data_IF_487048200925
#
_entry.id   IF_487048200925
#
_cell.length_a   1.000
_cell.length_b   1.000
_cell.length_c   1.000
_cell.angle_alpha   90.00
_cell.angle_beta   90.00
_cell.angle_gamma   90.00
#
_symmetry.space_group_name_H-M   'P 1'
#
loop_
_entity.id
_entity.type
_entity.pdbx_description
1 polymer ?
#
# COMPACT_ATOMS: atom_id res chain seq x y z
N UNK A 1 5.27 9.06 10.26
CA UNK A 1 6.78 9.08 9.73
C UNK A 1 7.39 10.15 10.61
N UNK A 2 8.81 10.37 10.63
CA UNK A 2 8.91 11.29 11.58
C UNK A 2 9.39 12.94 10.41
N UNK A 3 8.91 13.74 11.14
CA UNK A 3 9.57 15.26 10.81
C UNK A 3 11.01 15.59 10.58
N UNK A 4 11.28 15.57 9.01
CA UNK A 4 12.69 15.83 9.11
C UNK A 4 13.85 17.18 9.94
N UNK A 5 13.04 17.99 10.68
CA UNK A 5 13.00 19.60 11.10
C UNK A 5 12.91 19.29 12.33
N UNK A 6 11.61 18.61 12.99
CA UNK A 6 11.04 18.89 14.12
C UNK A 6 11.39 17.53 15.16
N UNK A 7 12.27 16.37 14.30
CA UNK A 7 11.60 14.79 14.68
C UNK A 7 10.68 14.67 15.12
N UNK A 8 9.41 14.87 15.28
CA UNK A 8 8.31 15.01 15.62
C UNK A 8 7.54 13.89 14.69
N UNK A 9 6.84 12.97 14.80
CA UNK A 9 5.95 12.11 14.45
C UNK A 9 5.10 12.89 14.18
N UNK A 10 4.36 13.07 12.22
CA UNK A 10 3.74 13.09 11.69
C UNK A 10 2.85 12.00 10.94
N UNK A 11 1.07 12.63 10.83
CA UNK A 11 0.63 12.11 10.01
C UNK A 11 0.21 12.79 8.21
N UNK A 12 0.23 11.80 7.53
CA UNK A 12 0.07 12.43 6.29
C UNK A 12 -1.04 11.74 5.26
N UNK A 13 -2.20 12.32 5.11
CA UNK A 13 -3.19 11.95 4.53
C UNK A 13 -4.52 12.30 3.62
N UNK A 14 -5.27 11.59 3.40
CA UNK A 14 -6.31 12.70 2.98
C UNK A 14 -7.15 13.45 4.03
N UNK A 15 -7.26 14.68 3.66
CA UNK A 15 -8.38 15.14 4.65
C UNK A 15 -9.75 15.00 4.81
N UNK A 16 -10.36 14.70 5.45
CA UNK A 16 -12.00 14.46 6.16
C UNK A 16 -12.32 15.16 6.91
N UNK A 17 -13.82 15.53 6.94
CA UNK A 17 -14.37 15.85 8.28
C UNK A 17 -14.68 15.43 9.03
N UNK A 18 -14.11 13.84 9.62
CA UNK A 18 -14.03 13.36 10.47
C UNK A 18 -12.52 13.63 11.60
N UNK A 19 -11.36 13.82 10.40
CA UNK A 19 -10.22 14.19 11.36
C UNK A 19 -9.93 15.62 12.13
N UNK A 20 -10.92 16.23 12.21
CA UNK A 20 -11.04 17.59 12.86
C UNK A 20 -12.03 16.84 14.44
N UNK A 21 -12.85 15.60 14.26
CA UNK A 21 -13.32 14.87 15.55
C UNK A 21 -12.26 14.19 16.23
N UNK A 22 -10.79 13.82 15.77
CA UNK A 22 -10.10 13.48 16.49
C UNK A 22 -8.55 14.21 17.21
N UNK A 23 -8.45 14.89 16.52
CA UNK A 23 -7.49 16.31 17.18
C UNK A 23 -6.10 15.72 16.72
N UNK A 24 -6.22 14.92 15.23
CA UNK A 24 -5.03 14.87 14.82
C UNK A 24 -4.53 15.71 13.71
N UNK A 25 -3.27 16.29 14.12
CA UNK A 25 -3.28 17.47 13.06
C UNK A 25 -2.44 16.45 11.91
N UNK A 26 -2.89 16.37 10.60
CA UNK A 26 -2.76 15.60 9.13
C UNK A 26 -2.56 16.34 8.31
N UNK A 27 -1.13 16.48 7.76
CA UNK A 27 -1.21 17.11 6.50
C UNK A 27 -1.49 16.69 5.44
N UNK A 28 -2.33 17.05 4.50
CA UNK A 28 -2.49 17.28 3.11
C UNK A 28 -1.76 16.34 2.54
N UNK A 29 -2.23 14.91 1.81
CA UNK A 29 -1.17 14.02 1.15
C UNK A 29 -0.76 14.78 -0.20
N UNK A 30 -1.78 15.22 -0.90
CA UNK A 30 -1.43 16.34 -2.31
C UNK A 30 -0.56 17.73 -1.75
N UNK A 31 -0.82 18.02 -1.31
CA UNK A 31 0.55 19.21 -0.57
C UNK A 31 1.55 19.23 -0.07
N UNK A 32 1.92 17.55 -0.10
CA UNK A 32 3.26 17.09 0.31
C UNK A 32 4.11 16.70 -0.15
N UNK A 33 5.61 17.12 -0.49
CA UNK A 33 6.17 16.23 -1.47
C UNK A 33 6.67 15.04 -0.52
N UNK A 34 7.17 13.95 -0.79
CA UNK A 34 7.61 12.78 -0.74
C UNK A 34 9.52 12.89 -0.09
N UNK A 35 10.08 13.65 -1.26
CA UNK A 35 11.39 14.58 -1.12
C UNK A 35 11.52 15.29 0.14
N UNK A 36 10.52 15.75 0.69
CA UNK A 36 11.09 16.55 1.83
C UNK A 36 11.24 16.24 2.99
N UNK A 37 10.84 14.28 3.51
CA UNK A 37 10.55 13.63 4.13
C UNK A 37 11.88 12.31 3.91
N UNK A 38 11.72 11.45 2.97
CA UNK A 38 12.59 10.92 2.85
C UNK A 38 14.02 11.17 2.42
N UNK A 39 14.73 10.74 3.16
CA UNK A 39 16.30 10.68 2.91
C UNK A 39 17.59 9.52 3.85
N UNK A 40 18.12 9.26 3.56
CA UNK A 40 19.06 8.20 4.13
C UNK A 40 19.24 8.55 5.84
N UNK A 41 18.50 9.56 6.46
CA UNK A 41 18.91 9.49 8.01
C UNK A 41 17.20 9.58 8.32
N UNK A 42 16.33 9.31 7.30
CA UNK A 42 14.94 9.63 7.65
C UNK A 42 14.03 8.08 6.57
N UNK A 43 14.49 7.20 6.40
CA UNK A 43 14.36 5.94 5.82
C UNK A 43 12.90 5.12 5.68
N UNK A 44 12.35 5.35 7.08
CA UNK A 44 11.06 4.80 6.65
C UNK A 44 10.07 5.62 7.03
N UNK A 45 8.61 5.11 6.54
CA UNK A 45 7.16 5.21 6.87
C UNK A 45 6.11 4.28 7.13
N UNK A 46 5.57 4.04 8.47
CA UNK A 46 4.00 3.27 8.33
C UNK A 46 2.66 3.99 7.54
N UNK A 47 2.62 2.90 6.15
CA UNK A 47 1.33 3.38 5.72
C UNK A 47 0.45 2.32 6.15
N UNK A 48 -0.66 2.89 6.10
CA UNK A 48 -2.09 2.44 6.43
C UNK A 48 -3.12 2.94 5.02
N UNK A 49 -3.29 1.27 4.50
CA UNK A 49 -4.34 1.50 3.12
C UNK A 49 -6.07 0.44 4.18
N UNK A 50 -7.11 1.24 3.93
CA UNK A 50 -8.05 0.60 3.71
C UNK A 50 -8.40 0.85 5.47
N UNK A 51 -9.14 1.59 6.20
CA UNK A 51 -9.24 1.65 7.43
C UNK A 51 -10.20 0.50 7.72
N UNK A 52 -10.63 -0.19 6.94
CA UNK A 52 -11.76 -0.76 7.37
C UNK A 52 -10.78 -2.47 8.02
N UNK A 53 -9.88 -2.57 6.93
CA UNK A 53 -8.89 -4.00 7.35
C UNK A 53 -7.83 -3.61 7.44
N UNK A 54 -7.43 -2.39 7.81
CA UNK A 54 -6.01 -1.74 8.35
C UNK A 54 -4.57 -2.33 8.02
N UNK A 55 -4.84 -2.35 6.44
CA UNK A 55 -3.39 -2.85 6.02
C UNK A 55 -2.33 -2.36 6.35
N UNK A 56 -1.50 -2.58 7.10
CA UNK A 56 -0.12 -1.77 7.89
C UNK A 56 1.23 -2.25 6.55
N UNK A 57 1.22 -1.44 5.72
CA UNK A 57 2.55 -1.44 5.22
C UNK A 57 4.11 -0.55 5.56
N UNK A 58 5.06 -0.99 5.31
CA UNK A 58 6.38 -0.11 5.88
C UNK A 58 6.57 0.55 4.50
N UNK A 59 6.64 1.40 4.38
CA UNK A 59 7.50 2.26 2.62
C UNK A 59 8.65 2.50 3.52
N UNK A 60 9.89 2.20 2.67
CA UNK A 60 11.49 2.51 2.77
C UNK A 60 12.19 2.58 2.02
N UNK A 61 12.60 4.08 2.02
CA UNK A 61 13.87 4.67 1.48
C UNK A 61 15.16 3.87 1.68
N UNK A 62 15.14 3.67 0.12
CA UNK A 62 16.81 2.73 -0.10
C UNK A 62 17.85 3.82 -0.34
N UNK A 63 17.65 4.16 -1.70
CA UNK A 63 18.45 5.23 -2.47
C UNK A 63 17.87 6.37 -3.15
N UNK A 64 18.76 7.25 -3.35
CA UNK A 64 18.17 8.27 -4.54
C UNK A 64 19.20 8.15 -5.95
N UNK A 65 18.88 7.72 -6.80
CA UNK A 65 19.54 7.48 -8.38
C UNK A 65 19.09 8.19 -9.42
N UNK A 66 20.19 8.50 -10.21
CA UNK A 66 19.60 9.32 -11.64
C UNK A 66 18.88 8.76 -12.37
N UNK A 67 17.46 9.76 -12.55
CA UNK A 67 16.39 9.06 -13.30
C UNK A 67 17.32 9.18 -14.95
N UNK A 68 16.93 7.97 -15.26
CA UNK A 68 17.12 7.24 -16.56
C UNK A 68 16.48 7.90 -18.12
N UNK A 69 17.38 8.37 -18.93
CA UNK A 69 16.81 9.40 -19.90
C UNK A 69 15.48 8.42 -20.83
N UNK A 70 14.82 8.94 -21.38
CA UNK A 70 13.73 8.51 -21.98
C UNK A 70 13.17 7.10 -21.35
N UNK A 71 13.31 7.17 -19.72
CA UNK A 71 12.23 6.18 -18.97
C UNK A 71 11.33 6.50 -18.68
N UNK A 72 9.74 6.12 -18.39
CA UNK A 72 8.67 6.42 -17.71
C UNK A 72 9.14 6.12 -16.12
N UNK A 73 8.58 6.68 -15.29
CA UNK A 73 8.02 6.92 -13.61
C UNK A 73 6.31 6.88 -13.42
N UNK A 74 5.83 5.90 -12.02
CA UNK A 74 6.46 5.23 -11.14
C UNK A 74 7.09 3.97 -12.65
N UNK A 75 7.62 2.94 -11.95
CA UNK A 75 8.15 1.54 -12.05
C UNK A 75 8.02 0.31 -11.06
N UNK A 76 7.66 -0.93 -11.09
CA UNK A 76 7.73 -2.00 -10.36
C UNK A 76 9.04 -2.89 -10.69
N UNK A 77 10.39 -2.69 -10.33
CA UNK A 77 11.12 -3.60 -10.74
C UNK A 77 11.06 -4.96 -9.75
N UNK A 78 10.80 -4.82 -9.02
CA UNK A 78 10.94 -6.79 -8.38
C UNK A 78 9.55 -6.48 -7.01
N UNK A 79 9.46 -8.01 -6.93
CA UNK A 79 8.57 -7.95 -5.58
C UNK A 79 7.73 -9.82 -5.84
N UNK A 80 7.52 -10.13 -4.68
CA UNK A 80 6.92 -11.39 -4.61
C UNK A 80 5.99 -11.42 -3.66
N UNK A 81 5.44 -12.66 -4.22
CA UNK A 81 3.82 -13.32 -3.25
C UNK A 81 2.97 -12.36 -3.89
N UNK A 82 1.77 -12.82 -4.24
CA UNK A 82 0.66 -11.95 -4.48
C UNK A 82 0.20 -10.57 -3.54
N UNK A 83 -0.60 -9.93 -3.61
CA UNK A 83 -1.27 -8.89 -2.50
C UNK A 83 -2.42 -9.87 -1.91
N UNK A 84 -2.45 -9.98 -0.93
CA UNK A 84 -3.95 -9.59 -0.23
C UNK A 84 -4.89 -9.31 -1.23
N UNK A 85 -6.15 -10.40 -1.31
CA UNK A 85 -7.24 -9.86 -1.82
C UNK A 85 -7.91 -8.75 -1.44
N UNK A 86 -8.76 -7.78 -1.94
CA UNK A 86 -9.02 -6.28 -1.09
C UNK A 86 -10.51 -7.00 -0.53
N UNK A 87 -10.84 -6.45 0.52
CA UNK A 87 -12.03 -6.54 1.54
C UNK A 87 -11.76 -8.11 2.67
N UNK A 88 -10.53 -9.08 2.43
CA UNK A 88 -10.80 -10.22 2.66
C UNK A 88 -10.55 -10.57 4.34
N UNK A 89 -10.57 -8.80 5.09
CA UNK A 89 -10.37 -9.12 6.79
C UNK A 89 -9.67 -9.00 7.16
N UNK A 90 -8.73 -7.94 6.59
CA UNK A 90 -7.26 -7.57 6.94
C UNK A 90 -6.59 -8.78 6.98
N UNK A 91 -5.08 -8.75 7.78
CA UNK A 91 -4.24 -9.61 8.15
C UNK A 91 -4.91 -11.02 8.79
N UNK A 92 -5.96 -11.26 9.68
CA UNK A 92 -6.33 -12.16 10.00
C UNK A 92 -7.38 -12.85 9.19
N UNK A 93 -8.01 -12.63 8.55
CA UNK A 93 -9.20 -12.70 7.11
C UNK A 93 -8.18 -13.38 6.21
N UNK A 94 -6.95 -12.76 5.61
CA UNK A 94 -6.08 -13.57 4.30
C UNK A 94 -5.34 -14.67 5.24
N UNK A 95 -5.36 -14.94 6.47
CA UNK A 95 -4.71 -16.10 6.99
C UNK A 95 -5.78 -16.93 7.25
N UNK A 96 -6.67 -16.98 7.02
CA UNK A 96 -8.39 -17.57 7.54
C UNK A 96 -8.14 -18.32 6.15
N UNK A 97 -8.40 -17.29 4.71
CA UNK A 97 -8.22 -17.21 3.41
C UNK A 97 -7.47 -18.80 3.00
N UNK A 98 -6.08 -18.23 3.43
CA UNK A 98 -4.66 -19.13 3.14
C UNK A 98 -4.95 -20.76 3.87
N UNK A 99 -5.97 -20.26 5.25
CA UNK A 99 -6.04 -22.36 5.82
C UNK A 99 -7.13 -22.68 4.68
N UNK A 100 -8.11 -22.02 4.34
CA UNK A 100 -9.43 -22.58 3.11
C UNK A 100 -8.39 -23.35 2.04
N UNK A 101 -7.65 -22.76 1.53
CA UNK A 101 -7.34 -22.77 -0.07
C UNK A 101 -5.83 -23.80 0.12
N UNK A 102 -5.35 -24.46 1.16
CA UNK A 102 -4.43 -25.18 1.64
C UNK A 102 -5.33 -26.42 1.57
N UNK A 103 -6.80 -26.85 2.12
CA UNK A 103 -7.46 -28.29 1.97
C UNK A 103 -9.19 -28.14 1.13
N UNK A 104 -8.79 -28.25 -0.11
CA UNK A 104 -9.86 -28.56 -0.97
C UNK A 104 -11.08 -29.58 -0.33
N UNK A 105 -10.62 -29.99 0.25
CA UNK A 105 -12.08 -30.82 1.39
C UNK A 105 -12.72 -30.22 2.20
N UNK A 106 -12.00 -28.60 2.63
CA UNK A 106 -13.12 -28.01 3.59
C UNK A 106 -14.01 -27.57 3.01
N UNK A 107 -15.30 -27.35 4.08
CA UNK A 107 -16.55 -27.35 3.36
C UNK A 107 -16.21 -26.04 2.76
N UNK A 108 -15.83 -24.44 3.17
CA UNK A 108 -15.36 -23.31 2.38
C UNK A 108 -14.58 -22.84 1.47
N UNK A 109 -13.95 -24.24 1.09
CA UNK A 109 -12.98 -24.07 -0.21
C UNK A 109 -13.78 -23.98 -1.47
N UNK A 110 -14.99 -24.34 -1.64
CA UNK A 110 -15.74 -23.72 -3.07
C UNK A 110 -16.16 -22.87 -3.18
N UNK A 111 -17.06 -22.06 -2.03
CA UNK A 111 -17.19 -20.90 -1.94
C UNK A 111 -16.12 -19.70 -1.59
N UNK A 112 -15.22 -20.08 -0.81
CA UNK A 112 -13.78 -19.01 -1.04
C UNK A 112 -13.20 -18.68 -2.65
N UNK A 113 -13.10 -19.88 -3.56
CA UNK A 113 -12.54 -20.11 -4.38
C UNK A 113 -13.40 -19.11 -5.30
N UNK A 114 -14.59 -19.34 -5.44
CA UNK A 114 -15.99 -18.43 -6.31
C UNK A 114 -15.95 -17.03 -6.08
N UNK A 115 -15.75 -16.95 -4.69
CA UNK A 115 -15.46 -15.28 -4.15
C UNK A 115 -13.74 -14.71 -4.90
N UNK A 116 -12.92 -15.46 -4.89
CA UNK A 116 -11.91 -14.99 -5.22
C UNK A 116 -11.72 -15.15 -7.05
N UNK A 117 -13.01 -15.08 -7.78
CA UNK A 117 -12.81 -15.15 -9.00
C UNK A 117 -12.49 -16.61 -9.96
N UNK A 118 -11.94 -17.79 -8.85
CA UNK A 118 -11.83 -18.69 -9.58
C UNK A 118 -10.51 -19.18 -9.22
N UNK A 119 -9.52 -18.36 -9.15
CA UNK A 119 -7.70 -19.15 -8.72
C UNK A 119 -7.67 -17.67 -8.23
N UNK A 120 -6.56 -18.11 -6.60
CA UNK A 120 -5.62 -17.74 -6.24
C UNK A 120 -4.31 -18.32 -6.21
N UNK A 121 -3.20 -17.75 -6.48
CA UNK A 121 -1.92 -18.11 -6.01
C UNK A 121 -1.14 -17.52 -4.95
N UNK A 122 -0.77 -17.58 -3.61
CA UNK A 122 -0.15 -16.66 -3.32
C UNK A 122 1.13 -16.59 -3.29
N UNK A 123 2.15 -17.38 -4.24
CA UNK A 123 3.04 -16.93 -5.10
C UNK A 123 3.18 -16.37 -5.71
N UNK A 124 2.22 -15.65 -6.24
CA UNK A 124 2.41 -15.61 -7.73
C UNK A 124 2.65 -13.87 -7.63
N UNK A 125 3.26 -13.79 -8.41
CA UNK A 125 3.69 -12.19 -8.45
C UNK A 125 5.10 -12.04 -9.79
N UNK A 126 3.99 -11.05 -11.18
CA UNK A 126 5.50 -10.67 -11.68
C UNK A 126 5.25 -8.96 -11.45
N UNK A 127 6.54 -7.95 -11.77
CA UNK A 127 6.74 -6.73 -12.05
C UNK A 127 6.09 -6.19 -13.30
N UNK A 128 5.50 -7.15 -14.36
CA UNK A 128 5.32 -6.37 -15.53
C UNK A 128 3.45 -6.67 -15.78
N UNK A 129 2.82 -7.20 -14.26
CA UNK A 129 1.52 -7.37 -14.52
C UNK A 129 0.98 -5.75 -13.68
N UNK A 130 2.19 -5.55 -13.03
CA UNK A 130 1.66 -3.72 -12.32
C UNK A 130 1.83 -2.84 -13.26
N UNK A 131 0.26 -2.21 -13.71
CA UNK A 131 0.26 -1.08 -13.79
C UNK A 131 -0.24 -0.22 -13.42
N UNK A 132 0.75 1.12 -13.48
CA UNK A 132 0.42 2.68 -12.77
C UNK A 132 -0.59 3.44 -13.55
N UNK A 133 -1.29 4.30 -12.59
CA UNK A 133 -2.00 5.53 -13.65
C UNK A 133 -0.51 6.48 -13.83
N UNK A 134 -1.42 7.14 -14.55
CA UNK A 134 -0.46 8.77 -14.77
C UNK A 134 -0.69 9.49 -13.63
N UNK A 135 0.48 9.85 -13.23
CA UNK A 135 0.50 10.25 -11.64
C UNK A 135 0.21 11.94 -12.36
N UNK A 136 0.49 12.68 -13.04
CA UNK A 136 -0.16 13.83 -13.52
C UNK A 136 -1.65 14.15 -13.64
N UNK A 137 -1.94 13.06 -14.07
CA UNK A 137 -3.55 13.17 -13.89
C UNK A 137 -4.27 12.71 -13.07
N UNK A 138 -3.29 11.94 -12.34
CA UNK A 138 -4.26 11.99 -10.83
C UNK A 138 -4.06 12.63 -9.64
N UNK A 139 -2.80 13.48 -10.06
CA UNK A 139 -3.00 14.75 -8.90
C UNK A 139 -3.94 16.15 -9.81
N UNK A 140 -3.96 15.98 -10.99
CA UNK A 140 -5.54 17.01 -10.94
C UNK A 140 -6.36 16.73 -10.62
N UNK A 141 -6.46 15.56 -10.02
CA UNK A 141 -8.36 15.27 -9.62
C UNK A 141 -8.53 15.45 -7.62
N UNK A 142 -7.50 15.79 -7.45
CA UNK A 142 -7.00 16.15 -5.96
C UNK A 142 -6.99 17.74 -5.46
#
# INVERSE_FOLDING_TARGET
MKDPVTDRLIEIGILDEDIDLLYREVLADHTVKISKYFNENNCKARYEYDFGDSWIHTVKFEKILQAAVDEKYPKCIDGKMACPPEDCGGIYGYYDLLKVLRNPKNEDYNEMLEWLGGEFDPKKFDPKDVVFDNPQKRFKLM
#
